data_IF_153164714985
#
_entry.id   IF_153164714985
#
_cell.length_a   1.000
_cell.length_b   1.000
_cell.length_c   1.000
_cell.angle_alpha   90.00
_cell.angle_beta   90.00
_cell.angle_gamma   90.00
#
_symmetry.space_group_name_H-M   'P 1'
#
loop_
_entity.id
_entity.type
_entity.pdbx_description
1 polymer ?
#
# COMPACT_ATOMS: atom_id res chain seq x y z
N UNK A 1 -57.26 -8.79 -0.22
CA UNK A 1 -56.03 -8.71 0.70
C UNK A 1 -54.88 -8.91 0.36
N UNK A 2 -54.27 -8.39 -0.55
CA UNK A 2 -52.87 -8.67 -0.74
C UNK A 2 -52.43 -9.06 0.28
N UNK A 3 -51.13 -10.00 -0.32
CA UNK A 3 -50.15 -10.71 0.69
C UNK A 3 -49.10 -10.09 1.17
N UNK A 4 -48.73 -10.33 2.29
CA UNK A 4 -47.38 -9.52 2.95
C UNK A 4 -46.28 -9.95 2.64
N UNK A 5 -46.52 -10.87 1.65
CA UNK A 5 -45.13 -10.60 0.88
C UNK A 5 -45.46 -9.43 -0.81
N UNK A 6 -46.26 -9.10 -1.01
CA UNK A 6 -46.88 -8.16 -1.90
C UNK A 6 -46.67 -6.70 -1.71
N UNK A 7 -46.84 -6.61 -0.22
CA UNK A 7 -46.23 -5.44 0.22
C UNK A 7 -45.01 -5.20 0.52
N UNK A 8 -43.74 -6.29 0.74
CA UNK A 8 -42.85 -6.15 0.87
C UNK A 8 -42.10 -6.03 -0.61
N UNK A 9 -42.48 -6.49 -1.16
CA UNK A 9 -42.17 -6.29 -2.77
C UNK A 9 -42.43 -5.07 -2.97
N UNK A 10 -43.48 -4.37 -3.05
CA UNK A 10 -43.96 -3.26 -3.54
C UNK A 10 -43.48 -2.46 -2.47
N UNK A 11 -42.94 -1.95 -0.93
CA UNK A 11 -42.18 -1.51 -0.38
C UNK A 11 -40.71 -1.45 -0.94
N UNK A 12 -39.87 -2.79 -1.59
CA UNK A 12 -38.66 -2.72 -1.56
C UNK A 12 -38.75 -2.24 -3.52
N UNK A 13 -39.55 -2.52 -4.20
CA UNK A 13 -39.48 -1.42 -5.30
C UNK A 13 -39.87 -0.11 -5.18
N UNK A 14 -40.19 0.68 -4.25
CA UNK A 14 -40.53 2.11 -4.16
C UNK A 14 -38.58 2.59 -3.11
N UNK A 15 -38.40 1.58 -2.30
CA UNK A 15 -37.06 2.18 -1.94
C UNK A 15 -36.13 1.87 -3.11
N UNK A 16 -36.40 0.93 -4.14
CA UNK A 16 -35.41 0.92 -4.93
C UNK A 16 -35.66 2.28 -6.18
N UNK A 17 -37.14 2.52 -5.99
CA UNK A 17 -37.26 3.80 -6.96
C UNK A 17 -36.65 4.93 -6.32
N UNK A 18 -37.14 5.59 -4.76
CA UNK A 18 -36.27 6.35 -4.46
C UNK A 18 -34.70 6.92 -4.76
N UNK A 19 -34.17 5.84 -4.56
CA UNK A 19 -32.55 5.62 -4.74
C UNK A 19 -32.48 5.64 -6.35
N UNK A 20 -33.17 5.49 -7.14
CA UNK A 20 -32.87 5.12 -8.32
C UNK A 20 -33.24 7.17 -8.41
N UNK A 21 -34.03 8.00 -7.58
CA UNK A 21 -34.56 9.01 -8.39
C UNK A 21 -33.34 10.16 -7.03
N UNK A 22 -32.67 9.78 -6.29
CA UNK A 22 -32.02 10.44 -5.05
C UNK A 22 -30.55 10.52 -6.26
N UNK A 23 -30.21 9.61 -6.86
CA UNK A 23 -29.41 9.65 -8.35
C UNK A 23 -28.87 10.50 -9.17
N UNK A 24 -29.81 11.71 -9.43
CA UNK A 24 -29.92 12.06 -11.20
C UNK A 24 -29.01 13.39 -10.73
N UNK A 25 -29.05 14.39 -10.38
CA UNK A 25 -28.51 15.64 -9.68
C UNK A 25 -27.62 16.19 -8.72
N UNK A 26 -27.14 15.26 -8.05
CA UNK A 26 -25.61 15.08 -6.83
C UNK A 26 -24.37 14.81 -7.55
N UNK A 27 -23.39 15.31 -7.43
CA UNK A 27 -21.65 14.94 -7.56
C UNK A 27 -21.69 13.77 -6.60
N UNK A 28 -21.34 12.93 -6.89
CA UNK A 28 -21.40 11.34 -6.24
C UNK A 28 -19.84 11.98 -4.91
N UNK A 29 -20.66 11.97 -3.88
CA UNK A 29 -20.02 12.15 -2.96
C UNK A 29 -18.51 11.27 -2.88
N UNK A 30 -18.36 10.29 -3.44
CA UNK A 30 -17.17 9.33 -3.88
C UNK A 30 -16.39 9.75 -4.54
N UNK A 31 -17.17 10.84 -5.57
CA UNK A 31 -16.57 11.05 -7.04
C UNK A 31 -15.73 12.45 -6.83
N UNK A 32 -16.28 13.03 -5.88
CA UNK A 32 -15.46 14.12 -5.41
C UNK A 32 -14.70 13.96 -4.50
N UNK A 33 -14.54 13.02 -3.67
CA UNK A 33 -13.33 12.62 -2.76
C UNK A 33 -12.31 12.18 -3.62
N UNK A 34 -12.60 11.33 -4.70
CA UNK A 34 -11.16 11.00 -5.38
C UNK A 34 -10.82 11.90 -6.23
N UNK A 35 -11.89 12.93 -7.06
CA UNK A 35 -11.31 13.76 -7.68
C UNK A 35 -10.34 14.37 -6.91
N UNK A 36 -10.94 14.96 -5.42
CA UNK A 36 -9.92 15.98 -4.51
C UNK A 36 -8.78 15.32 -4.39
N UNK A 37 -8.79 13.82 -3.79
CA UNK A 37 -7.71 12.82 -3.60
C UNK A 37 -6.69 13.30 -4.58
N UNK A 38 -7.00 12.75 -6.29
CA UNK A 38 -5.94 12.76 -7.16
C UNK A 38 -5.33 14.07 -7.32
N UNK A 39 -6.20 15.23 -7.07
CA UNK A 39 -5.60 16.60 -7.81
C UNK A 39 -4.56 16.82 -6.75
N UNK A 40 -5.18 17.15 -5.48
CA UNK A 40 -4.05 16.88 -3.99
C UNK A 40 -2.94 16.38 -3.93
N UNK A 41 -2.90 15.40 -3.93
CA UNK A 41 -2.08 14.34 -4.06
C UNK A 41 -1.07 14.25 -5.04
N UNK A 42 -1.73 14.38 -6.45
CA UNK A 42 -0.78 14.70 -7.52
C UNK A 42 0.15 15.83 -7.56
N UNK A 43 -0.68 17.06 -6.65
CA UNK A 43 -0.32 18.53 -6.17
C UNK A 43 0.98 18.34 -5.66
N UNK A 44 0.97 17.48 -4.54
CA UNK A 44 1.60 17.32 -3.45
C UNK A 44 3.19 16.74 -3.87
N UNK A 45 2.06 15.38 -4.65
CA UNK A 45 3.85 14.70 -5.24
C UNK A 45 4.24 14.96 -6.32
N UNK A 46 3.96 16.42 -7.21
CA UNK A 46 4.56 17.14 -8.61
C UNK A 46 5.81 17.75 -7.42
N UNK A 47 5.03 18.51 -6.62
CA UNK A 47 5.79 19.46 -6.02
C UNK A 47 7.30 19.12 -5.25
N UNK A 48 6.79 18.00 -4.23
CA UNK A 48 7.60 17.42 -3.85
C UNK A 48 8.66 16.65 -4.81
N UNK A 49 8.51 16.90 -5.93
CA UNK A 49 9.86 15.91 -7.18
C UNK A 49 10.09 17.46 -7.28
N UNK A 50 9.54 18.35 -7.10
CA UNK A 50 10.10 19.64 -7.87
C UNK A 50 10.99 20.23 -7.06
N UNK A 51 10.61 20.67 -6.08
CA UNK A 51 11.15 21.28 -4.67
C UNK A 51 12.85 20.09 -4.01
N UNK A 52 13.02 19.08 -4.61
CA UNK A 52 14.03 17.76 -4.21
C UNK A 52 13.64 17.30 -3.25
N UNK A 53 12.39 16.82 -2.83
CA UNK A 53 11.97 16.51 -1.51
C UNK A 53 11.87 14.95 -2.03
N UNK A 54 11.66 14.23 -3.01
CA UNK A 54 11.71 12.90 -3.76
C UNK A 54 13.39 12.13 -2.96
N UNK A 55 12.96 11.13 -2.46
CA UNK A 55 13.82 10.40 -1.88
C UNK A 55 14.66 9.40 -2.67
N UNK A 56 15.45 8.34 -2.31
CA UNK A 56 16.37 7.47 -3.34
C UNK A 56 16.06 6.35 -3.52
N UNK A 57 14.23 6.41 -2.89
CA UNK A 57 13.68 4.56 -3.72
C UNK A 57 12.84 5.15 -4.74
N UNK A 58 12.67 6.50 -4.84
CA UNK A 58 12.20 7.29 -6.19
C UNK A 58 13.42 7.18 -7.31
N UNK A 59 14.67 7.45 -7.30
CA UNK A 59 15.45 6.87 -7.99
C UNK A 59 15.52 5.60 -8.31
N UNK A 60 15.47 4.85 -7.37
CA UNK A 60 15.60 3.84 -8.04
C UNK A 60 14.71 3.16 -8.97
N UNK A 61 13.28 3.27 -8.85
CA UNK A 61 12.44 2.82 -9.64
C UNK A 61 12.33 3.52 -10.80
N UNK A 62 12.95 4.86 -10.92
CA UNK A 62 13.22 5.62 -11.86
C UNK A 62 14.15 4.51 -13.01
N UNK A 63 15.26 4.50 -12.28
CA UNK A 63 16.56 4.07 -12.95
C UNK A 63 16.00 2.67 -13.57
N UNK A 64 14.98 1.46 -12.89
CA UNK A 64 14.88 0.12 -13.09
C UNK A 64 14.08 0.91 -14.55
N UNK A 65 13.16 1.46 -14.25
CA UNK A 65 12.05 1.53 -15.30
C UNK A 65 12.47 2.04 -16.68
N UNK A 66 13.69 2.92 -16.65
CA UNK A 66 14.61 3.79 -17.42
C UNK A 66 15.63 2.61 -18.20
N UNK A 67 16.15 1.62 -17.76
CA UNK A 67 16.93 0.67 -18.07
C UNK A 67 16.09 -0.54 -18.56
N UNK A 68 15.25 -0.75 -18.10
CA UNK A 68 14.34 -1.97 -18.70
C UNK A 68 13.75 -1.32 -20.17
N UNK A 69 13.31 -0.10 -20.42
CA UNK A 69 13.02 0.79 -21.65
C UNK A 69 14.15 0.68 -22.55
N UNK A 70 15.73 0.43 -22.37
CA UNK A 70 16.81 0.52 -23.27
C UNK A 70 17.17 -1.11 -23.08
N UNK A 71 16.12 -1.97 -23.08
CA UNK A 71 17.03 -3.52 -23.19
C UNK A 71 17.73 -4.04 -21.67
N UNK A 72 18.08 -3.32 -20.87
CA UNK A 72 18.68 -3.88 -19.39
C UNK A 72 17.50 -3.69 -18.42
N UNK A 73 17.15 -5.09 -18.32
CA UNK A 73 15.78 -5.65 -18.20
C UNK A 73 15.96 -5.26 -16.47
N UNK A 74 15.12 -4.51 -15.59
CA UNK A 74 15.48 -4.36 -13.68
C UNK A 74 16.59 -4.39 -13.59
N UNK A 75 17.98 -3.69 -13.87
CA UNK A 75 19.01 -2.98 -13.73
C UNK A 75 19.31 -2.08 -13.30
N UNK A 76 19.76 -1.55 -11.75
CA UNK A 76 19.83 -0.67 -11.22
C UNK A 76 21.16 -0.74 -10.22
N UNK A 77 21.72 0.25 -10.70
CA UNK A 77 23.57 0.63 -9.72
C UNK A 77 22.85 1.29 -8.33
N UNK A 78 22.02 2.13 -8.15
CA UNK A 78 21.28 2.80 -7.31
C UNK A 78 20.58 1.30 -5.91
N UNK A 79 20.39 -0.08 -6.33
CA UNK A 79 19.90 -1.42 -5.95
C UNK A 79 20.74 -1.91 -5.48
N UNK A 80 21.96 -2.05 -6.28
CA UNK A 80 23.21 -2.49 -5.90
C UNK A 80 23.92 -2.04 -4.41
N UNK A 81 23.72 -0.75 -4.53
CA UNK A 81 24.38 0.28 -3.20
C UNK A 81 23.57 -0.86 -1.70
N UNK A 82 22.27 -1.19 -2.36
CA UNK A 82 21.90 -1.85 -1.04
C UNK A 82 22.00 -3.52 -0.80
N UNK A 83 22.76 -3.67 -1.53
CA UNK A 83 23.24 -5.07 -1.43
C UNK A 83 23.98 -5.38 -0.16
N UNK A 84 23.65 -6.89 0.31
CA UNK A 84 24.38 -7.38 1.48
C UNK A 84 26.03 -7.00 0.95
N UNK A 85 26.58 -7.66 -0.54
CA UNK A 85 28.09 -7.30 -0.66
C UNK A 85 28.20 -6.17 -0.54
N UNK A 86 27.51 -5.37 -0.79
CA UNK A 86 28.39 -3.67 -0.61
C UNK A 86 27.61 -3.19 0.90
N UNK A 87 26.46 -3.27 1.21
CA UNK A 87 26.27 -3.04 2.98
C UNK A 87 27.69 -3.48 4.21
N UNK A 88 27.43 -4.85 3.87
CA UNK A 88 28.22 -5.87 4.65
C UNK A 88 29.30 -5.92 4.47
N UNK A 89 30.05 -6.29 3.03
CA UNK A 89 31.32 -6.97 2.71
C UNK A 89 32.00 -5.65 2.59
N UNK A 90 31.46 -4.50 1.86
CA UNK A 90 32.65 -3.10 1.68
C UNK A 90 32.89 -3.33 -0.01
N UNK A 91 32.13 -4.46 -1.01
CA UNK A 91 32.49 -4.48 -2.23
C UNK A 91 31.60 -3.20 -2.73
N UNK A 92 32.19 -2.87 -4.18
CA UNK A 92 31.84 -1.82 -4.92
C UNK A 92 30.33 -2.10 -5.52
N UNK A 93 29.54 -0.72 -5.57
CA UNK A 93 28.43 -1.32 -6.28
C UNK A 93 28.28 -1.81 -7.87
N UNK A 94 27.36 -2.85 -8.12
CA UNK A 94 27.41 -3.01 -9.48
C UNK A 94 26.66 -2.57 -10.39
N UNK A 95 27.22 -2.31 -11.71
CA UNK A 95 26.59 -1.47 -12.73
C UNK A 95 24.54 -1.91 -12.81
N UNK A 96 25.71 -3.34 -13.55
CA UNK A 96 24.15 -4.04 -14.20
C UNK A 96 23.31 -4.68 -12.59
N UNK A 97 23.49 -4.52 -11.66
CA UNK A 97 22.75 -5.04 -10.42
C UNK A 97 21.60 -5.66 -10.73
N UNK A 98 20.90 -6.59 -10.76
CA UNK A 98 19.35 -7.09 -11.21
C UNK A 98 18.80 -6.53 -9.81
N UNK A 99 17.70 -5.75 -10.22
CA UNK A 99 16.87 -5.40 -8.82
C UNK A 99 15.87 -6.54 -8.49
N UNK A 100 15.39 -7.17 -9.49
CA UNK A 100 14.87 -8.61 -8.83
C UNK A 100 15.15 -9.93 -8.29
N UNK A 101 16.09 -9.99 -7.51
CA UNK A 101 16.75 -10.37 -6.56
C UNK A 101 16.76 -9.96 -5.98
N UNK A 102 16.55 -8.10 -5.24
CA UNK A 102 15.99 -7.56 -4.51
C UNK A 102 14.63 -7.52 -3.96
N UNK A 103 13.70 -7.52 -4.90
CA UNK A 103 12.32 -7.06 -4.66
C UNK A 103 11.88 -8.00 -5.84
N UNK A 104 11.08 -8.81 -5.91
CA UNK A 104 10.25 -9.36 -6.91
C UNK A 104 9.38 -8.71 -7.66
N UNK A 105 9.78 -8.10 -8.85
CA UNK A 105 8.48 -6.64 -8.54
C UNK A 105 8.68 -6.57 -10.14
N UNK A 106 8.31 -8.08 -11.36
CA UNK A 106 7.53 -7.74 -12.79
C UNK A 106 6.76 -6.81 -12.97
N UNK A 107 5.51 -6.48 -12.60
CA UNK A 107 4.55 -5.44 -12.82
C UNK A 107 5.03 -4.29 -12.58
N UNK A 108 6.46 -3.90 -13.00
CA UNK A 108 7.10 -2.79 -12.86
C UNK A 108 7.34 -1.87 -14.36
N UNK A 109 7.42 -3.19 -15.38
CA UNK A 109 7.35 -2.95 -16.34
C UNK A 109 5.90 -2.62 -16.99
N UNK A 110 5.13 -2.96 -16.64
CA UNK A 110 3.86 -2.22 -16.38
C UNK A 110 3.27 -0.54 -17.04
N UNK A 111 4.48 -0.46 -16.38
CA UNK A 111 4.33 1.47 -16.08
C UNK A 111 5.57 1.87 -16.68
N UNK A 112 6.58 1.28 -17.09
CA UNK A 112 8.08 1.58 -17.71
C UNK A 112 7.52 2.42 -18.99
N UNK A 113 6.78 2.18 -19.72
CA UNK A 113 6.21 2.94 -21.07
C UNK A 113 5.74 4.30 -20.76
N UNK A 114 5.40 4.59 -19.36
CA UNK A 114 5.09 6.02 -19.16
C UNK A 114 6.09 6.72 -18.82
N UNK A 115 6.92 6.16 -18.40
CA UNK A 115 8.74 7.00 -18.01
C UNK A 115 8.81 8.08 -19.14
N UNK A 116 8.73 6.89 -20.63
CA UNK A 116 9.27 7.64 -22.26
C UNK A 116 8.27 8.57 -22.16
N UNK A 117 6.63 8.70 -21.82
CA UNK A 117 6.02 9.56 -22.17
C UNK A 117 5.74 10.67 -21.12
N UNK A 118 6.19 10.90 -19.90
CA UNK A 118 5.97 11.51 -19.03
C UNK A 118 7.06 11.99 -18.15
N UNK A 119 8.62 11.21 -18.28
CA UNK A 119 9.31 11.17 -17.58
C UNK A 119 9.50 11.01 -16.20
N UNK A 120 10.31 12.14 -15.17
CA UNK A 120 10.18 12.01 -13.90
C UNK A 120 8.51 11.80 -13.14
N UNK A 121 7.61 12.30 -13.59
CA UNK A 121 6.09 12.79 -13.43
C UNK A 121 5.42 11.54 -13.32
N UNK A 122 6.00 10.28 -14.17
CA UNK A 122 5.32 9.13 -14.94
C UNK A 122 4.91 8.34 -13.37
N UNK A 123 5.91 8.25 -12.53
CA UNK A 123 5.83 7.41 -10.90
C UNK A 123 4.75 7.95 -10.06
N UNK A 124 4.95 9.47 -10.02
CA UNK A 124 3.61 9.95 -8.79
C UNK A 124 2.35 9.93 -9.50
N UNK A 125 2.45 10.20 -10.79
CA UNK A 125 0.52 9.68 -11.63
C UNK A 125 0.68 8.44 -11.31
N UNK A 126 1.08 7.20 -11.72
CA UNK A 126 0.91 6.36 -11.54
C UNK A 126 0.12 5.40 -9.80
N UNK A 127 1.40 5.73 -8.98
CA UNK A 127 0.90 5.76 -7.92
C UNK A 127 -0.29 6.51 -7.58
N UNK A 128 -0.69 8.14 -7.82
CA UNK A 128 -1.76 8.58 -7.59
C UNK A 128 -3.11 8.17 -7.86
N UNK A 129 -3.05 7.28 -9.43
CA UNK A 129 -3.79 6.83 -10.03
C UNK A 129 -4.10 5.58 -9.82
N UNK A 130 -3.54 4.96 -9.65
CA UNK A 130 -3.95 3.26 -8.71
C UNK A 130 -4.75 3.50 -7.56
N UNK A 131 -4.15 4.36 -6.68
CA UNK A 131 -4.83 4.61 -5.31
C UNK A 131 -6.10 4.75 -5.54
N UNK A 132 -6.02 6.20 -6.46
CA UNK A 132 -8.02 6.56 -6.78
C UNK A 132 -8.66 5.72 -7.31
N UNK A 133 -8.32 4.83 -8.69
CA UNK A 133 -8.82 3.36 -8.72
C UNK A 133 -9.27 2.84 -7.95
N UNK A 134 -8.93 2.41 -6.88
CA UNK A 134 -8.77 1.65 -6.11
C UNK A 134 -9.96 1.67 -5.29
N UNK A 135 -9.53 3.49 -4.61
CA UNK A 135 -11.08 3.85 -4.31
C UNK A 135 -12.20 3.90 -5.03
N UNK A 136 -12.17 4.20 -5.94
CA UNK A 136 -13.73 3.78 -7.14
C UNK A 136 -13.99 2.52 -7.16
N UNK A 137 -13.12 1.40 -6.82
CA UNK A 137 -13.49 -0.32 -6.86
C UNK A 137 -14.18 -0.33 -5.81
N UNK A 138 -13.30 0.52 -4.84
CA UNK A 138 -13.90 -0.04 -3.46
C UNK A 138 -15.76 0.52 -3.37
N UNK A 139 -15.84 1.79 -3.68
CA UNK A 139 -17.23 2.13 -3.94
C UNK A 139 -18.36 1.08 -4.79
N UNK A 140 -17.14 0.27 -5.98
CA UNK A 140 -18.32 -0.08 -6.28
C UNK A 140 -18.52 -1.43 -5.69
N UNK A 141 -17.77 -2.08 -4.79
CA UNK A 141 -18.20 -2.94 -3.99
C UNK A 141 -19.07 -2.66 -2.82
N UNK A 142 -18.75 -1.86 -2.33
CA UNK A 142 -19.62 -1.01 -1.48
C UNK A 142 -21.51 -0.79 -2.07
N UNK A 143 -21.38 -0.34 -3.19
CA UNK A 143 -23.07 0.32 -3.42
C UNK A 143 -23.91 -0.46 -3.58
N UNK A 144 -23.42 -1.58 -4.36
CA UNK A 144 -24.75 -2.70 -3.87
C UNK A 144 -24.95 -3.56 -2.26
N UNK A 145 -24.09 -2.99 -1.65
CA UNK A 145 -23.70 -3.86 -0.71
C UNK A 145 -24.44 -2.70 0.95
N UNK A 146 -24.32 -1.49 0.96
CA UNK A 146 -24.89 -0.74 1.39
C UNK A 146 -25.46 0.35 0.93
N UNK A 147 -26.07 0.89 1.90
CA UNK A 147 -26.85 2.34 1.64
C UNK A 147 -26.13 3.38 1.07
N UNK A 148 -26.50 4.19 -0.03
CA UNK A 148 -25.82 4.99 -0.69
C UNK A 148 -25.03 5.70 0.22
N UNK A 149 -25.25 6.27 1.16
CA UNK A 149 -24.81 7.19 2.29
C UNK A 149 -23.59 6.70 2.96
N UNK A 150 -23.74 5.46 3.29
CA UNK A 150 -22.80 4.69 4.27
C UNK A 150 -21.36 4.45 3.03
N UNK A 151 -22.30 4.18 1.84
CA UNK A 151 -21.35 3.78 0.64
C UNK A 151 -20.37 4.49 0.50
N UNK A 152 -20.57 5.94 0.21
CA UNK A 152 -19.85 7.12 0.18
C UNK A 152 -19.21 7.11 1.58
N UNK A 153 -19.62 7.04 3.01
CA UNK A 153 -18.68 7.34 4.16
C UNK A 153 -18.01 6.51 4.11
N UNK A 154 -17.90 5.21 3.60
CA UNK A 154 -16.39 4.21 3.48
C UNK A 154 -15.67 4.76 2.87
N UNK A 155 -15.99 4.93 1.38
CA UNK A 155 -15.06 5.75 0.14
C UNK A 155 -14.03 6.69 0.90
N UNK A 156 -15.11 7.93 1.62
CA UNK A 156 -14.19 8.95 2.29
C UNK A 156 -13.50 8.90 3.25
N UNK A 157 -13.83 8.07 4.00
CA UNK A 157 -13.06 7.08 4.90
C UNK A 157 -11.44 6.43 4.23
N UNK A 158 -11.70 5.93 3.38
CA UNK A 158 -10.62 5.39 2.68
C UNK A 158 -9.63 6.24 2.27
N UNK A 159 -10.04 7.71 1.73
CA UNK A 159 -9.44 9.07 0.69
C UNK A 159 -9.06 9.64 2.30
N UNK A 160 -9.42 9.58 3.10
CA UNK A 160 -9.22 10.53 4.49
C UNK A 160 -8.28 9.77 5.60
N UNK A 161 -7.78 8.34 5.15
CA UNK A 161 -7.16 7.68 6.06
C UNK A 161 -5.54 8.43 5.61
N UNK A 162 -4.91 8.68 6.99
CA UNK A 162 -4.04 8.88 7.47
C UNK A 162 -2.90 7.44 6.70
N UNK A 163 -2.84 6.27 7.11
CA UNK A 163 -2.59 5.45 6.48
C UNK A 163 -2.81 4.99 5.24
N UNK A 164 -3.39 5.89 4.17
CA UNK A 164 -3.69 5.74 2.98
C UNK A 164 -2.33 7.07 2.18
N UNK A 165 -3.00 8.22 2.65
CA UNK A 165 -2.31 9.81 2.67
C UNK A 165 -1.41 9.37 2.55
N UNK A 166 -0.60 9.43 4.05
CA UNK A 166 0.88 8.90 4.05
C UNK A 166 1.71 8.61 2.92
N UNK A 167 1.71 6.97 2.80
CA UNK A 167 2.28 6.15 1.58
C UNK A 167 2.18 7.31 0.49
N UNK A 168 0.95 7.55 0.20
CA UNK A 168 1.06 8.34 -0.99
C UNK A 168 1.39 9.49 -1.23
N UNK A 169 1.88 9.85 -0.13
CA UNK A 169 2.85 11.17 -0.16
C UNK A 169 4.43 11.19 -0.33
N UNK A 170 4.62 9.33 -0.24
CA UNK A 170 5.71 8.82 -0.08
C UNK A 170 6.21 9.14 -1.26
N UNK A 171 7.80 8.39 -1.26
CA UNK A 171 8.31 7.98 -3.07
C UNK A 171 7.26 7.13 -3.58
N UNK A 172 7.59 6.79 -4.76
CA UNK A 172 7.23 5.62 -6.18
C UNK A 172 7.09 4.22 -5.10
N UNK A 173 6.70 3.46 -5.02
CA UNK A 173 6.36 1.94 -4.22
C UNK A 173 5.47 1.40 -5.47
N UNK A 174 5.83 0.12 -5.80
CA UNK A 174 5.72 -1.26 -6.16
C UNK A 174 4.03 -1.48 -5.84
N UNK A 175 4.06 -1.18 -4.37
CA UNK A 175 2.89 -1.23 -3.78
C UNK A 175 2.04 -0.99 -3.89
N UNK A 176 2.04 0.36 -4.56
CA UNK A 176 0.71 1.16 -4.67
C UNK A 176 -0.41 0.50 -5.72
N UNK A 177 0.27 -0.74 -6.44
CA UNK A 177 -0.61 -1.33 -7.12
C UNK A 177 -2.04 -2.43 -6.18
N UNK A 178 -1.22 -2.70 -5.26
CA UNK A 178 -2.03 -3.68 -4.12
C UNK A 178 -2.78 -3.25 -3.80
N UNK A 179 -3.48 -2.48 -3.15
CA UNK A 179 -4.89 -1.80 -3.15
C UNK A 179 -6.34 -1.69 -4.02
N UNK A 180 -5.93 -1.57 -5.29
CA UNK A 180 -6.23 -1.44 -6.55
C UNK A 180 -6.67 -3.45 -6.99
N UNK A 181 -5.38 -4.05 -7.08
CA UNK A 181 -5.64 -5.67 -7.30
C UNK A 181 -6.26 -6.17 -6.17
N UNK A 182 -6.12 -5.76 -4.81
CA UNK A 182 -7.37 -6.60 -3.99
C UNK A 182 -8.53 -6.18 -4.04
N UNK A 183 -9.18 -4.97 -4.09
CA UNK A 183 -10.05 -5.01 -4.69
C UNK A 183 -10.69 -5.21 -5.67
N UNK A 184 -10.63 -5.54 -6.85
CA UNK A 184 -10.73 -6.04 -8.34
C UNK A 184 -10.51 -7.49 -7.90
N UNK A 185 -9.61 -8.25 -7.14
CA UNK A 185 -9.76 -9.61 -6.57
C UNK A 185 -11.12 -10.23 -6.55
N UNK A 186 -11.00 -8.84 -5.17
CA UNK A 186 -12.77 -9.31 -4.49
C UNK A 186 -13.68 -8.67 -5.16
N UNK A 187 -14.18 -7.82 -5.84
CA UNK A 187 -15.53 -7.90 -6.88
C UNK A 187 -15.24 -9.07 -7.53
N UNK A 188 -13.67 -9.45 -8.36
CA UNK A 188 -14.31 -10.71 -9.05
C UNK A 188 -15.00 -11.92 -8.05
N UNK A 189 -14.43 -12.25 -7.47
CA UNK A 189 -14.96 -12.98 -5.98
C UNK A 189 -16.66 -13.11 -5.93
N UNK A 190 -16.82 -11.90 -5.58
CA UNK A 190 -17.85 -11.35 -5.00
C UNK A 190 -19.49 -11.19 -5.77
N UNK A 191 -18.47 -10.75 -7.45
CA UNK A 191 -19.71 -11.07 -8.55
C UNK A 191 -19.58 -11.81 -9.15
N UNK A 192 -18.99 -12.70 -9.09
CA UNK A 192 -18.49 -14.47 -9.99
C UNK A 192 -18.13 -13.82 -11.01
N UNK A 193 -17.67 -13.26 -11.47
CA UNK A 193 -16.17 -12.77 -12.39
C UNK A 193 -14.81 -13.29 -12.81
N UNK A 194 -15.19 -14.77 -12.81
CA UNK A 194 -14.08 -15.37 -12.93
C UNK A 194 -12.98 -14.64 -13.64
N UNK A 195 -12.90 -13.99 -14.48
CA UNK A 195 -11.80 -13.07 -15.21
C UNK A 195 -11.17 -12.29 -14.69
N UNK A 196 -11.62 -11.34 -14.00
CA UNK A 196 -10.98 -10.74 -12.60
C UNK A 196 -10.68 -11.23 -11.60
N UNK A 197 -11.31 -12.41 -11.28
CA UNK A 197 -10.59 -13.51 -10.06
C UNK A 197 -9.29 -13.79 -10.48
N UNK A 198 -9.25 -14.48 -11.68
CA UNK A 198 -8.11 -15.27 -12.00
C UNK A 198 -6.73 -14.06 -12.17
N UNK A 199 -7.65 -12.85 -13.26
CA UNK A 199 -6.53 -11.99 -13.04
C UNK A 199 -5.69 -11.02 -11.95
N UNK A 200 -6.66 -11.12 -11.34
CA UNK A 200 -5.86 -10.51 -9.90
C UNK A 200 -5.27 -11.43 -8.87
N UNK A 201 -5.43 -13.20 -8.94
CA UNK A 201 -4.99 -13.97 -8.56
C UNK A 201 -3.70 -14.57 -9.35
N UNK A 202 -3.55 -14.27 -10.41
CA UNK A 202 -1.80 -13.93 -11.26
C UNK A 202 -1.34 -12.77 -11.35
N UNK A 203 -1.91 -11.95 -11.01
CA UNK A 203 -1.40 -10.64 -11.05
C UNK A 203 -0.57 -9.91 -9.68
N UNK A 204 -1.50 -10.32 -8.89
CA UNK A 204 -0.99 -9.85 -7.50
C UNK A 204 0.32 -10.28 -6.75
N UNK A 205 0.38 -11.54 -7.43
CA UNK A 205 2.03 -11.86 -7.04
C UNK A 205 2.85 -11.44 -7.34
N UNK A 206 3.32 -10.98 -8.67
CA UNK A 206 3.78 -10.24 -9.41
C UNK A 206 4.35 -8.89 -9.07
N UNK A 207 3.41 -8.14 -7.79
CA UNK A 207 3.46 -6.94 -7.42
C UNK A 207 4.70 -7.20 -6.57
N UNK A 208 4.86 -8.01 -5.67
CA UNK A 208 5.96 -8.03 -5.10
C UNK A 208 5.88 -9.46 -4.45
N UNK A 209 7.15 -9.99 -3.68
CA UNK A 209 7.16 -11.44 -3.68
C UNK A 209 6.33 -11.90 -2.08
N UNK A 210 6.26 -10.57 -1.25
CA UNK A 210 5.50 -10.87 -0.23
C UNK A 210 3.68 -10.49 -0.28
N UNK A 211 3.47 -10.50 -1.40
CA UNK A 211 1.91 -9.83 -1.45
C UNK A 211 1.10 -11.45 -2.16
N UNK A 212 1.63 -12.23 -1.76
CA UNK A 212 1.18 -13.72 -1.96
C UNK A 212 0.89 -14.33 -0.36
N UNK A 213 0.82 -13.68 0.40
CA UNK A 213 0.27 -13.31 2.01
C UNK A 213 -1.18 -12.89 1.74
N UNK A 214 -1.75 -12.50 0.95
CA UNK A 214 -2.69 -11.52 0.91
C UNK A 214 -4.04 -12.12 0.42
N UNK A 215 -3.30 -13.50 -0.86
CA UNK A 215 -4.29 -14.25 -1.23
C UNK A 215 -4.44 -15.59 -0.31
N UNK A 216 -3.12 -15.80 0.52
CA UNK A 216 -3.06 -16.61 2.04
C UNK A 216 -4.80 -15.88 2.85
N UNK A 217 -4.35 -14.61 2.93
CA UNK A 217 -5.14 -14.06 3.85
C UNK A 217 -7.13 -14.38 3.18
N UNK A 218 -6.99 -13.98 1.62
CA UNK A 218 -8.43 -13.83 1.22
C UNK A 218 -8.85 -15.39 1.08
N UNK A 219 -8.32 -16.57 0.82
CA UNK A 219 -8.51 -17.76 0.58
C UNK A 219 -9.16 -18.14 2.29
N UNK A 220 -7.90 -18.23 3.59
CA UNK A 220 -8.87 -17.97 4.72
C UNK A 220 -10.45 -17.16 5.39
N UNK A 221 -10.37 -15.90 4.65
CA UNK A 221 -11.48 -15.38 4.40
C UNK A 221 -12.51 -16.29 4.09
N UNK A 222 -12.47 -16.60 2.40
CA UNK A 222 -13.50 -17.47 2.22
C UNK A 222 -13.72 -18.65 2.82
N UNK A 223 -12.43 -19.73 3.67
CA UNK A 223 -13.06 -20.62 4.08
C UNK A 223 -13.97 -20.50 5.10
N UNK A 224 -14.24 -19.50 6.29
CA UNK A 224 -14.88 -18.61 6.78
C UNK A 224 -16.25 -18.39 6.59
N UNK A 225 -16.31 -17.70 5.85
CA UNK A 225 -17.52 -16.93 4.72
C UNK A 225 -17.77 -17.66 3.61
N UNK A 226 -17.62 -18.40 3.34
CA UNK A 226 -18.10 -18.87 2.07
C UNK A 226 -17.18 -20.39 1.91
N UNK A 227 -17.86 -21.16 2.74
CA UNK A 227 -17.23 -22.29 2.70
C UNK A 227 -17.89 -23.53 1.37
N UNK A 228 -19.01 -23.51 0.73
CA UNK A 228 -19.07 -23.91 -0.57
C UNK A 228 -18.14 -23.48 -1.76
N UNK A 229 -17.10 -22.47 -1.33
CA UNK A 229 -16.06 -22.51 -2.10
C UNK A 229 -14.92 -22.49 -1.84
N UNK A 230 -14.84 -23.53 -0.66
CA UNK A 230 -13.23 -24.08 -0.24
C UNK A 230 -12.74 -24.17 -0.95
N UNK A 231 -12.68 -25.15 -1.97
CA UNK A 231 -12.15 -25.43 -3.04
C UNK A 231 -10.71 -23.92 -3.48
N UNK A 232 -11.81 -23.24 -4.23
CA UNK A 232 -11.20 -21.84 -4.70
C UNK A 232 -10.11 -21.34 -3.09
N UNK A 233 -10.78 -21.71 -1.88
CA UNK A 233 -9.68 -20.68 -1.02
C UNK A 233 -8.64 -21.84 -0.84
N UNK A 234 -8.17 -22.56 -0.70
CA UNK A 234 -7.22 -23.75 -0.87
C UNK A 234 -6.57 -23.47 -1.71
N UNK A 235 -7.48 -23.50 -3.03
CA UNK A 235 -6.26 -23.06 -4.14
C UNK A 235 -5.53 -21.39 -4.00
N UNK A 236 -6.09 -20.46 -3.62
CA UNK A 236 -5.74 -19.09 -3.30
C UNK A 236 -4.53 -19.41 -2.44
N UNK A 237 -5.02 -20.31 -1.15
CA UNK A 237 -3.74 -20.62 -0.25
C UNK A 237 -2.32 -20.79 -0.88
N UNK A 238 -2.62 -22.47 -1.18
CA UNK A 238 -1.62 -23.00 -1.59
C UNK A 238 -1.04 -22.32 -3.17
N UNK A 239 -1.67 -21.18 -3.77
CA UNK A 239 -0.79 -20.62 -4.95
C UNK A 239 -0.21 -19.41 -4.23
N UNK A 240 -0.94 -18.46 -3.07
CA UNK A 240 -0.07 -17.67 -2.37
C UNK A 240 1.00 -18.05 -1.48
N UNK A 241 1.09 -18.42 -0.90
CA UNK A 241 1.68 -19.31 0.13
C UNK A 241 3.08 -19.85 -0.73
N UNK A 242 2.64 -20.90 -1.78
CA UNK A 242 3.28 -21.88 -2.62
C UNK A 242 4.48 -20.46 -3.32
N UNK A 243 3.77 -19.61 -3.99
CA UNK A 243 4.71 -18.18 -4.31
C UNK A 243 5.77 -17.44 -3.23
N UNK A 244 5.16 -17.47 -2.06
CA UNK A 244 6.16 -16.87 -1.53
C UNK A 244 7.29 -17.31 -1.65
N UNK A 245 7.14 -18.81 -1.18
CA UNK A 245 8.31 -20.11 -0.93
C UNK A 245 9.18 -19.91 -2.27
N UNK A 246 8.47 -20.26 -3.37
CA UNK A 246 9.15 -20.17 -4.78
C UNK A 246 9.72 -18.77 -4.63
N UNK A 247 8.97 -17.87 -4.57
CA UNK A 247 9.61 -16.27 -5.08
C UNK A 247 11.04 -16.22 -4.28
N UNK A 248 11.00 -16.09 -3.44
CA UNK A 248 12.26 -16.08 -1.99
C UNK A 248 13.09 -17.03 -2.27
N UNK A 249 12.96 -18.47 -2.62
CA UNK A 249 14.18 -19.40 -2.42
C UNK A 249 14.64 -19.96 -3.36
N UNK A 250 13.87 -19.52 -4.58
CA UNK A 250 14.34 -20.43 -5.84
C UNK A 250 14.71 -18.86 -6.98
N UNK A 251 13.17 -18.01 -7.15
CA UNK A 251 13.41 -17.08 -8.50
C UNK A 251 14.25 -15.91 -7.78
N UNK A 252 14.25 -15.35 -6.62
CA UNK A 252 15.17 -14.52 -6.52
C UNK A 252 16.76 -14.58 -6.41
N UNK A 253 17.18 -15.68 -5.96
CA UNK A 253 18.37 -16.03 -5.78
C UNK A 253 18.66 -16.31 -7.05
N UNK A 254 18.24 -16.49 -8.43
CA UNK A 254 18.85 -16.56 -9.33
C UNK A 254 19.07 -15.18 -10.42
N UNK A 255 18.64 -13.74 -9.55
CA UNK A 255 19.39 -13.03 -9.89
C UNK A 255 20.20 -11.95 -8.79
N UNK A 256 19.99 -12.78 -7.64
CA UNK A 256 21.38 -11.93 -6.57
C UNK A 256 21.21 -13.02 -5.16
N UNK A 257 22.35 -13.17 -5.13
CA UNK A 257 22.33 -14.16 -4.08
C UNK A 257 22.14 -14.03 -2.60
N UNK A 258 22.75 -12.53 -2.79
CA UNK A 258 22.63 -11.81 -1.59
C UNK A 258 21.39 -11.43 -0.52
N UNK A 259 20.08 -11.51 -1.45
CA UNK A 259 19.16 -10.59 -0.62
C UNK A 259 18.45 -11.60 0.15
N UNK A 260 17.89 -12.11 -0.26
CA UNK A 260 17.14 -13.63 0.75
C UNK A 260 17.73 -13.39 2.13
N UNK A 261 19.08 -13.65 1.96
CA UNK A 261 19.86 -13.49 3.73
C UNK A 261 19.65 -12.26 3.90
N UNK A 262 19.71 -10.81 3.15
CA UNK A 262 19.90 -9.77 3.86
C UNK A 262 18.58 -9.50 4.46
N UNK A 263 17.10 -9.65 3.68
CA UNK A 263 16.24 -9.07 4.14
C UNK A 263 15.98 -9.83 5.03
N UNK A 264 16.24 -11.42 5.51
CA UNK A 264 15.98 -12.28 6.80
C UNK A 264 16.54 -11.68 7.56
N UNK A 265 17.89 -11.69 7.47
CA UNK A 265 18.58 -11.22 8.96
C UNK A 265 18.39 -9.64 9.40
N UNK A 266 17.84 -8.94 8.47
CA UNK A 266 17.34 -7.56 8.65
C UNK A 266 15.87 -7.49 9.55
N UNK A 267 15.15 -8.31 9.21
CA UNK A 267 13.67 -8.06 9.51
C UNK A 267 13.45 -9.36 10.69
N UNK A 268 14.27 -10.23 10.60
CA UNK A 268 13.98 -11.53 11.64
C UNK A 268 15.14 -12.56 12.01
N UNK A 269 16.08 -11.42 12.19
CA UNK A 269 17.39 -11.92 12.81
C UNK A 269 17.21 -12.18 14.10
N UNK A 270 16.51 -11.34 14.74
CA UNK A 270 16.22 -12.35 16.09
C UNK A 270 15.70 -13.88 16.14
N UNK A 271 14.94 -14.05 15.14
CA UNK A 271 14.48 -15.40 15.10
C UNK A 271 15.69 -16.33 14.49
N UNK A 272 16.53 -15.69 13.91
CA UNK A 272 17.85 -16.51 12.84
C UNK A 272 18.69 -17.60 13.85
N UNK A 273 19.41 -17.00 14.96
CA UNK A 273 20.14 -17.81 16.00
C UNK A 273 21.14 -17.38 15.74
N UNK A 274 22.30 -18.20 16.58
CA UNK A 274 23.77 -17.62 16.82
C UNK A 274 24.64 -18.05 15.01
N UNK A 275 23.85 -18.49 14.41
CA UNK A 275 24.47 -18.71 12.90
C UNK A 275 23.44 -18.14 11.69
N UNK A 276 23.18 -16.98 11.33
CA UNK A 276 22.59 -16.84 10.71
C UNK A 276 22.32 -17.12 8.83
N UNK A 277 23.49 -17.44 8.54
CA UNK A 277 23.63 -18.19 7.51
C UNK A 277 23.00 -19.54 7.29
N UNK A 278 23.51 -20.83 8.14
CA UNK A 278 22.64 -21.77 8.18
C UNK A 278 20.99 -21.64 8.33
N UNK A 279 20.34 -20.81 9.01
CA UNK A 279 18.69 -20.16 9.23
C UNK A 279 18.08 -19.57 8.33
N UNK A 280 18.70 -19.04 7.21
CA UNK A 280 18.35 -17.90 6.39
C UNK A 280 16.72 -17.61 5.61
N UNK A 281 16.39 -19.36 5.40
CA UNK A 281 14.92 -19.47 4.81
C UNK A 281 13.91 -19.14 5.41
N UNK A 282 12.98 -18.45 4.44
CA UNK A 282 11.63 -17.97 5.24
C UNK A 282 10.72 -19.01 6.00
N UNK A 283 11.10 -20.13 5.41
CA UNK A 283 10.71 -21.62 6.50
C UNK A 283 11.21 -21.82 7.81
N UNK A 284 12.84 -21.60 7.64
CA UNK A 284 13.21 -21.58 8.84
C UNK A 284 12.70 -20.39 9.59
N UNK A 285 12.48 -19.58 9.29
CA UNK A 285 12.11 -18.39 10.52
C UNK A 285 10.43 -19.00 10.89
N UNK A 286 9.75 -18.98 9.82
CA UNK A 286 8.54 -19.35 10.21
C UNK A 286 8.50 -21.00 11.00
N UNK A 287 9.44 -21.75 11.18
CA UNK A 287 9.40 -23.20 12.10
C UNK A 287 9.74 -22.89 13.50
N UNK A 288 10.75 -21.81 13.41
CA UNK A 288 11.28 -20.98 14.61
C UNK A 288 10.04 -20.15 15.59
N UNK A 289 9.67 -18.95 14.43
CA UNK A 289 8.60 -18.29 15.16
C UNK A 289 7.37 -19.26 15.73
N UNK A 290 6.84 -20.37 15.24
CA UNK A 290 5.81 -21.29 15.50
C UNK A 290 6.70 -22.34 16.90
N UNK A 291 7.81 -22.02 17.15
CA UNK A 291 8.74 -23.36 18.51
C UNK A 291 9.08 -22.56 19.51
N UNK A 292 8.70 -21.02 19.24
CA UNK A 292 8.77 -20.23 20.10
C UNK A 292 7.58 -19.34 20.82
N UNK A 293 6.68 -19.93 21.15
CA UNK A 293 5.40 -19.21 21.14
C UNK A 293 5.41 -17.64 23.00
N UNK A 294 6.21 -17.50 23.91
CA UNK A 294 6.35 -16.55 24.32
C UNK A 294 7.13 -15.16 23.03
N UNK A 295 8.28 -15.90 22.84
CA UNK A 295 8.82 -14.79 21.82
C UNK A 295 7.78 -13.93 20.69
N UNK A 296 7.54 -15.05 20.20
CA UNK A 296 6.21 -14.15 19.78
C UNK A 296 5.02 -14.03 19.34
N UNK A 297 4.50 -14.16 21.07
CA UNK A 297 3.57 -12.87 21.58
C UNK A 297 4.42 -11.61 22.40
N UNK A 298 5.77 -11.49 22.74
CA UNK A 298 5.99 -10.63 23.16
C UNK A 298 6.35 -9.81 21.95
N UNK A 299 6.67 -10.20 20.58
CA UNK A 299 7.22 -9.41 19.46
C UNK A 299 5.52 -8.58 18.61
N UNK A 300 4.43 -9.62 18.99
CA UNK A 300 3.56 -8.86 18.38
C UNK A 300 3.01 -8.00 19.59
N UNK A 301 3.27 -7.32 20.52
CA UNK A 301 2.71 -6.71 21.25
C UNK A 301 4.22 -5.52 21.56
N UNK A 302 5.06 -6.13 21.20
CA UNK A 302 6.48 -5.04 21.61
C UNK A 302 7.01 -3.97 20.25
N UNK A 303 7.09 -2.83 19.88
CA UNK A 303 6.39 -2.13 20.99
C UNK A 303 5.52 -1.45 21.00
N UNK A 304 4.74 -1.54 22.46
CA UNK A 304 2.86 -1.85 22.68
C UNK A 304 2.47 -0.04 22.07
N UNK A 305 3.42 0.98 22.17
CA UNK A 305 2.93 2.24 21.51
C UNK A 305 2.62 2.40 20.13
N UNK A 306 3.77 1.40 19.75
CA UNK A 306 4.09 1.18 17.96
C UNK A 306 3.19 1.02 17.65
N UNK A 307 2.50 -0.27 17.89
CA UNK A 307 1.40 -1.54 17.45
C UNK A 307 -0.14 -0.67 17.61
N UNK A 308 0.04 -0.27 18.88
CA UNK A 308 -1.51 0.49 19.47
C UNK A 308 -1.67 1.40 18.25
N UNK A 309 -0.68 2.31 18.15
CA UNK A 309 -0.72 3.58 17.33
C UNK A 309 -1.25 3.02 15.83
N UNK A 310 -0.65 2.22 15.23
CA UNK A 310 -0.47 1.63 14.02
C UNK A 310 -2.22 0.98 13.28
N UNK A 311 -2.45 0.16 14.62
CA UNK A 311 -4.03 -0.46 14.41
C UNK A 311 -4.69 0.89 15.04
N UNK A 312 -4.83 1.92 16.29
CA UNK A 312 -5.42 2.58 15.81
C UNK A 312 -5.87 3.78 14.65
N UNK A 313 -4.36 3.80 13.83
CA UNK A 313 -4.47 5.03 12.67
C UNK A 313 -5.11 4.17 11.79
N UNK A 314 -5.36 3.10 11.49
CA UNK A 314 -5.60 2.26 9.91
C UNK A 314 -7.28 2.45 10.69
N UNK A 315 -7.43 2.35 11.77
CA UNK A 315 -9.00 2.06 12.62
C UNK A 315 -9.79 3.25 12.37
N UNK A 316 -8.87 4.41 12.97
CA UNK A 316 -9.70 5.80 12.89
C UNK A 316 -11.08 6.30 11.69
N UNK A 317 -10.64 6.13 10.69
CA UNK A 317 -10.97 6.69 9.90
C UNK A 317 -12.27 6.25 9.57
N UNK A 318 -12.37 4.97 10.26
CA UNK A 318 -13.72 3.69 9.91
C UNK A 318 -14.98 3.63 11.46
N UNK A 319 -14.10 4.36 12.45
CA UNK A 319 -14.49 4.42 13.41
C UNK A 319 -14.75 3.62 13.89
N UNK A 320 -13.10 2.96 14.33
CA UNK A 320 -12.88 2.04 14.76
C UNK A 320 -13.22 0.79 14.58
N UNK A 321 -14.49 0.46 13.58
CA UNK A 321 -15.24 -0.81 13.23
C UNK A 321 -13.71 -1.84 13.09
N UNK A 322 -12.99 -1.78 12.11
CA UNK A 322 -11.94 -2.50 11.52
C UNK A 322 -11.39 -3.44 12.88
N UNK A 323 -11.30 -3.03 14.06
CA UNK A 323 -10.73 -3.34 15.42
C UNK A 323 -12.01 -4.61 15.93
N UNK A 324 -12.93 -4.58 15.50
CA UNK A 324 -13.77 -5.65 16.17
C UNK A 324 -14.69 -6.51 15.20
N UNK A 325 -13.79 -6.16 13.57
CA UNK A 325 -14.43 -7.08 12.45
C UNK A 325 -13.61 -8.48 12.74
N UNK A 326 -14.27 -9.29 12.45
CA UNK A 326 -13.85 -10.66 12.12
C UNK A 326 -12.90 -10.59 10.23
N UNK A 327 -13.68 -10.02 10.01
CA UNK A 327 -13.29 -10.11 8.34
C UNK A 327 -12.10 -9.03 8.24
N UNK A 328 -11.80 -7.48 9.17
CA UNK A 328 -10.60 -7.37 8.54
C UNK A 328 -9.44 -8.12 9.50
N UNK A 329 -9.03 -9.07 10.69
CA UNK A 329 -8.55 -10.09 10.83
C UNK A 329 -8.24 -10.94 10.13
N UNK A 330 -9.55 -11.42 9.13
CA UNK A 330 -8.90 -12.98 8.38
C UNK A 330 -8.23 -12.30 7.14
N UNK A 331 -8.95 -10.50 6.28
CA UNK A 331 -8.03 -10.03 5.31
C UNK A 331 -6.62 -9.49 5.86
N UNK A 332 -6.54 -8.80 7.30
CA UNK A 332 -5.50 -7.71 7.15
C UNK A 332 -4.47 -8.96 7.96
N UNK A 333 -4.86 -9.74 8.91
CA UNK A 333 -4.49 -10.27 9.81
C UNK A 333 -3.10 -11.11 9.55
N UNK A 334 -2.72 -11.80 8.27
CA UNK A 334 -1.89 -12.39 7.88
C UNK A 334 -0.62 -11.52 7.60
N UNK A 335 -1.00 -10.22 7.19
CA UNK A 335 -0.13 -9.33 6.83
C UNK A 335 0.45 -8.59 7.97
N UNK A 336 -0.09 -8.37 8.65
CA UNK A 336 -0.49 -7.47 10.27
C UNK A 336 0.51 -8.32 10.78
N UNK A 337 0.16 -9.93 10.82
CA UNK A 337 1.39 -10.53 11.53
C UNK A 337 3.03 -10.30 11.06
N UNK A 338 2.69 -10.76 9.88
CA UNK A 338 4.67 -10.46 9.24
C UNK A 338 4.86 -8.82 9.67
N UNK A 339 4.52 -7.79 9.28
CA UNK A 339 4.30 -6.52 9.97
C UNK A 339 5.34 -6.38 11.53
N UNK A 340 4.61 -6.96 12.72
CA UNK A 340 4.65 -7.12 13.54
C UNK A 340 5.90 -7.81 14.54
N UNK A 341 6.13 -8.89 13.35
CA UNK A 341 7.09 -9.91 13.79
C UNK A 341 8.86 -9.17 12.85
N UNK A 342 8.56 -7.86 11.84
CA UNK A 342 9.31 -7.27 11.74
C UNK A 342 10.01 -6.57 12.53
N UNK A 343 11.38 -6.56 12.93
CA UNK A 343 12.07 -5.52 13.67
C UNK A 343 13.43 -4.66 12.95
N UNK A 344 13.15 -4.76 11.75
CA UNK A 344 13.81 -3.97 10.79
C UNK A 344 14.03 -2.32 10.86
N UNK A 345 14.83 -1.89 10.75
CA UNK A 345 16.10 -0.42 10.46
C UNK A 345 14.30 0.52 9.91
N UNK A 346 13.73 -0.21 9.13
CA UNK A 346 12.92 0.53 8.13
C UNK A 346 11.64 0.91 8.78
N UNK A 347 11.39 0.80 10.32
CA UNK A 347 10.27 1.03 10.75
C UNK A 347 8.74 0.41 10.22
N UNK A 348 8.48 -1.10 10.21
CA UNK A 348 7.74 -1.19 8.97
C UNK A 348 6.08 -1.37 9.59
N UNK A 349 6.04 -0.63 11.15
CA UNK A 349 4.91 -0.31 11.60
C UNK A 349 4.64 1.85 11.28
N UNK A 350 5.31 2.21 10.78
CA UNK A 350 5.42 3.14 10.33
C UNK A 350 3.99 3.61 9.70
N UNK A 351 3.12 4.60 9.97
CA UNK A 351 1.58 4.44 9.69
C UNK A 351 1.82 5.52 7.60
N UNK A 352 3.18 6.31 7.92
CA UNK A 352 3.24 7.14 6.45
C UNK A 352 3.73 5.67 5.49
N UNK A 353 4.27 5.48 5.79
CA UNK A 353 5.39 4.45 4.74
C UNK A 353 4.21 3.34 3.93
N UNK A 354 4.98 2.75 2.95
CA UNK A 354 4.70 1.78 1.63
C UNK A 354 3.99 0.44 2.39
N UNK A 355 4.42 0.36 3.44
CA UNK A 355 4.12 -1.68 4.19
C UNK A 355 2.43 -0.80 4.49
N UNK A 356 1.80 0.03 5.02
CA UNK A 356 0.59 0.29 5.21
C UNK A 356 -0.50 -0.25 4.20
N UNK A 357 -0.23 -0.10 2.81
CA UNK A 357 -0.98 -0.95 1.86
C UNK A 357 -1.31 -2.01 1.69
N UNK A 358 -0.47 -3.49 2.25
CA UNK A 358 -0.53 -4.52 3.16
C UNK A 358 -1.55 -4.48 3.96
N UNK A 359 -2.33 -3.58 4.42
CA UNK A 359 -3.10 -3.80 5.58
C UNK A 359 -4.17 -2.82 4.99
N UNK A 360 -4.03 -1.80 4.48
CA UNK A 360 -5.51 -1.00 4.28
C UNK A 360 -6.51 -1.36 3.27
N UNK A 361 -6.45 -2.53 2.43
CA UNK A 361 -7.74 -2.67 2.02
C UNK A 361 -8.11 -3.88 2.67
N UNK A 362 -7.36 -5.00 3.86
CA UNK A 362 -8.41 -5.20 4.49
C UNK A 362 -9.03 -4.86 5.62
N UNK A 363 -8.62 -3.56 5.88
CA UNK A 363 -9.33 -2.41 7.11
C UNK A 363 -10.73 -2.13 6.16
N UNK A 364 -10.21 -1.86 5.32
CA UNK A 364 -11.79 -1.08 4.45
C UNK A 364 -12.43 -2.07 4.04
N UNK A 365 -12.36 -3.16 3.70
CA UNK A 365 -13.23 -4.54 3.32
C UNK A 365 -13.78 -4.60 4.61
N UNK A 366 -13.11 -5.03 5.77
CA UNK A 366 -13.46 -5.42 7.25
C UNK A 366 -14.50 -4.36 7.64
N UNK A 367 -14.21 -3.15 7.31
CA UNK A 367 -15.35 -1.78 7.51
C UNK A 367 -16.77 -2.14 6.73
N UNK A 368 -16.66 -2.27 5.27
CA UNK A 368 -17.72 -3.28 4.32
C UNK A 368 -18.52 -3.95 4.95
N UNK A 369 -17.64 -4.91 5.00
CA UNK A 369 -18.80 -6.18 5.84
C UNK A 369 -19.13 -5.91 7.22
N UNK A 370 -18.52 -5.80 7.99
CA UNK A 370 -18.87 -5.28 9.18
C UNK A 370 -20.12 -4.50 8.84
N UNK A 371 -20.36 -3.55 8.54
CA UNK A 371 -21.81 -2.44 7.89
C UNK A 371 -22.43 -3.12 7.40
N UNK A 372 -22.34 -4.04 6.13
CA UNK A 372 -23.13 -4.81 5.01
C UNK A 372 -24.15 -5.74 6.57
N UNK A 373 -23.00 -6.77 7.06
CA UNK A 373 -23.78 -7.53 8.34
C UNK A 373 -24.94 -6.81 9.08
N UNK A 374 -24.87 -5.47 9.86
CA UNK A 374 -25.54 -4.99 10.50
C UNK A 374 -26.88 -4.64 9.76
N UNK A 375 -27.03 -4.52 8.64
CA UNK A 375 -27.78 -4.13 7.58
C UNK A 375 -28.81 -2.74 8.35
N UNK A 376 -28.18 -1.88 8.91
CA UNK A 376 -28.35 -0.52 9.49
C UNK A 376 -28.72 0.55 8.27
N UNK A 377 -29.93 0.90 8.37
CA UNK A 377 -30.22 1.47 7.34
C UNK A 377 -29.42 2.77 6.41
N UNK A 378 -29.15 3.69 7.21
CA UNK A 378 -28.30 4.76 7.23
C UNK A 378 -27.48 4.95 8.47
N UNK A 379 -26.62 5.76 9.25
CA UNK A 379 -25.46 5.88 10.08
C UNK A 379 -27.02 7.14 10.68
N UNK A 380 -27.35 6.95 11.99
CA UNK A 380 -28.14 8.06 12.56
C UNK A 380 -27.04 9.32 12.63
N UNK A 381 -27.44 10.44 13.10
CA UNK A 381 -26.89 11.71 13.03
C UNK A 381 -25.37 11.49 13.78
N UNK A 382 -25.82 11.09 14.92
CA UNK A 382 -25.36 10.78 16.37
C UNK A 382 -23.41 10.08 15.41
N UNK A 383 -23.57 9.05 14.61
CA UNK A 383 -22.78 8.38 14.15
C UNK A 383 -22.11 8.90 12.84
N UNK A 384 -22.96 10.00 12.29
CA UNK A 384 -22.36 10.90 10.85
C UNK A 384 -21.34 11.69 11.63
N UNK A 385 -21.75 12.37 13.09
CA UNK A 385 -20.92 13.88 13.49
C UNK A 385 -19.61 12.72 14.13
N UNK A 386 -19.95 11.94 14.94
CA UNK A 386 -18.75 11.34 15.07
C UNK A 386 -17.75 10.58 14.03
N UNK A 387 -18.23 10.30 12.83
CA UNK A 387 -17.57 10.00 11.33
C UNK A 387 -16.58 11.00 10.72
N UNK A 388 -17.45 11.86 10.95
CA UNK A 388 -17.06 13.34 10.34
C UNK A 388 -15.83 13.77 11.60
N UNK A 389 -16.19 13.87 13.01
CA UNK A 389 -14.79 13.77 13.65
C UNK A 389 -13.74 13.29 13.54
N UNK A 390 -13.94 11.85 13.44
CA UNK A 390 -12.83 10.93 13.39
C UNK A 390 -12.36 10.88 11.91
N UNK A 391 -13.25 11.87 10.64
CA UNK A 391 -12.20 11.90 9.70
C UNK A 391 -11.12 13.14 9.65
N UNK A 392 -11.97 14.34 9.98
CA UNK A 392 -11.44 15.82 10.57
C UNK A 392 -9.81 15.26 11.69
N UNK A 393 -10.19 14.37 12.34
CA UNK A 393 -8.69 14.09 13.05
C UNK A 393 -7.85 13.14 12.38
N UNK A 394 -8.23 12.57 11.93
CA UNK A 394 -7.53 11.97 10.82
C UNK A 394 -6.54 12.62 9.81
N UNK A 395 -7.19 13.48 9.24
CA UNK A 395 -6.85 14.68 8.65
C UNK A 395 -6.10 15.44 9.15
N UNK A 396 -6.17 15.90 9.83
CA UNK A 396 -5.43 16.61 11.37
C UNK A 396 -4.23 15.99 11.58
N UNK A 397 -3.98 14.89 11.70
CA UNK A 397 -2.60 13.98 12.37
C UNK A 397 -1.78 14.12 11.25
N UNK A 398 -2.58 13.85 9.68
CA UNK A 398 -1.87 13.57 8.84
C UNK A 398 -1.37 14.59 8.38
N UNK A 399 -1.75 16.18 8.22
CA UNK A 399 -0.90 17.67 7.98
C UNK A 399 -0.11 17.74 9.21
N UNK A 400 -0.20 17.47 10.34
CA UNK A 400 0.73 17.77 11.60
C UNK A 400 1.56 16.83 11.49
N UNK A 401 1.75 15.71 11.08
CA UNK A 401 2.99 14.62 11.03
C UNK A 401 3.84 15.00 9.80
N UNK A 402 3.36 16.23 9.06
CA UNK A 402 4.05 16.47 7.74
C UNK A 402 4.61 15.21 6.95
N UNK A 403 4.02 13.94 6.46
CA UNK A 403 4.73 13.10 5.89
C UNK A 403 5.76 13.29 4.49
N UNK A 404 6.51 12.61 4.88
CA UNK A 404 7.82 12.81 4.03
C UNK A 404 8.43 14.58 3.38
N UNK A 405 7.88 15.15 4.15
CA UNK A 405 7.95 16.20 4.34
C UNK A 405 7.49 17.10 3.01
N UNK A 406 6.33 16.34 2.58
CA UNK A 406 5.21 17.06 1.72
C UNK A 406 4.82 18.21 1.21
N UNK A 407 4.16 18.45 2.99
CA UNK A 407 3.34 19.41 3.59
C UNK A 407 4.82 20.90 3.94
N UNK A 408 5.77 20.57 3.43
CA UNK A 408 7.10 21.57 3.91
C UNK A 408 6.85 22.79 4.12
N UNK A 409 5.76 22.96 2.60
CA UNK A 409 5.82 24.76 2.21
C UNK A 409 4.60 25.31 3.21
N UNK A 410 3.57 24.44 3.82
CA UNK A 410 3.14 25.37 5.12
C UNK A 410 3.51 24.62 6.32
N UNK A 411 3.85 23.23 6.77
CA UNK A 411 4.26 22.58 7.76
C UNK A 411 5.71 22.45 8.44
N UNK A 412 6.45 23.27 9.04
CA UNK A 412 7.75 23.31 9.27
C UNK A 412 8.00 21.54 9.43
N UNK A 413 9.90 21.83 9.31
CA UNK A 413 9.85 20.36 9.36
C UNK A 413 10.57 20.30 10.84
N UNK A 414 10.67 21.33 11.21
CA UNK A 414 10.99 21.29 13.22
C UNK A 414 10.29 22.58 14.11
N UNK A 415 10.13 22.47 14.73
CA UNK A 415 9.45 23.31 15.63
C UNK A 415 10.19 23.95 16.07
N UNK A 416 11.26 23.00 17.21
CA UNK A 416 12.50 23.31 18.07
C UNK A 416 13.81 22.53 17.56
N UNK A 417 15.01 23.09 16.74
CA UNK A 417 14.75 24.74 16.46
C UNK A 417 13.46 24.71 15.86
N UNK A 418 13.31 26.21 15.24
CA UNK A 418 12.32 26.55 13.78
C UNK A 418 13.22 26.05 12.52
N UNK A 419 12.65 25.15 11.87
CA UNK A 419 12.93 24.56 10.50
C UNK A 419 11.84 25.20 9.43
N UNK A 420 11.76 26.08 8.58
CA UNK A 420 10.89 26.37 7.70
C UNK A 420 11.43 27.29 6.40
N UNK A 421 11.15 26.76 5.23
CA UNK A 421 11.71 26.77 4.43
C UNK A 421 10.53 27.30 3.52
N UNK A 422 10.14 28.57 3.09
CA UNK A 422 9.27 29.75 2.42
C UNK A 422 8.80 28.92 1.22
N UNK A 423 7.96 28.34 0.38
CA UNK A 423 6.90 27.96 -1.00
C UNK A 423 8.34 28.72 -1.91
N UNK A 424 8.81 30.06 -2.18
CA UNK A 424 9.23 29.88 -2.65
C UNK A 424 11.10 30.35 -3.18
N UNK A 425 11.32 29.94 -1.46
CA UNK A 425 12.81 29.34 -1.29
C UNK A 425 12.77 27.95 -1.69
N UNK A 426 11.90 27.24 -1.23
CA UNK A 426 11.80 26.12 -1.95
C UNK A 426 11.78 25.71 -3.57
N UNK A 427 10.99 26.32 -4.18
CA UNK A 427 11.19 26.70 -5.62
C UNK A 427 12.46 27.00 -6.62
N UNK A 428 12.91 28.24 -5.63
CA UNK A 428 14.24 28.75 -6.34
C UNK A 428 15.70 27.76 -6.28
N UNK A 429 15.55 27.09 -5.39
CA UNK A 429 16.09 26.23 -4.97
C UNK A 429 16.14 24.76 -5.89
N UNK A 430 14.96 24.67 -6.04
CA UNK A 430 14.85 23.36 -6.98
C UNK A 430 15.24 23.99 -8.41
N UNK A 431 14.94 25.35 -8.90
CA UNK A 431 16.04 25.39 -9.81
C UNK A 431 17.37 25.60 -10.03
N UNK A 432 17.87 25.63 -8.68
CA UNK A 432 18.99 26.04 -9.14
C UNK A 432 20.23 25.09 -8.84
N UNK A 433 19.35 23.95 -8.23
CA UNK A 433 19.86 22.59 -8.51
C UNK A 433 19.81 22.04 -9.98
N UNK A 434 18.57 22.05 -10.78
CA UNK A 434 18.36 21.52 -12.40
C UNK A 434 19.72 22.40 -12.58
N UNK A 435 19.73 23.40 -12.87
CA UNK A 435 20.50 24.45 -13.95
C UNK A 435 22.15 24.09 -13.27
N UNK A 436 22.66 23.20 -11.94
CA UNK A 436 23.47 22.94 -11.94
C UNK A 436 24.12 21.48 -12.07
N UNK A 437 23.07 20.55 -12.10
CA UNK A 437 23.19 19.16 -12.97
C UNK A 437 23.51 19.53 -14.64
N UNK A 438 22.95 20.66 -14.83
CA UNK A 438 23.23 20.35 -16.77
C UNK A 438 24.76 20.59 -17.18
N UNK A 439 25.74 21.10 -16.15
CA UNK A 439 26.98 20.80 -16.57
C UNK A 439 27.69 19.24 -16.16
N UNK A 440 26.61 18.04 -15.74
CA UNK A 440 27.36 17.13 -15.52
C UNK A 440 26.81 16.28 -17.22
N UNK A 441 28.09 15.66 -17.24
CA UNK A 441 28.12 14.88 -19.01
C UNK A 441 27.39 13.96 -18.61
N UNK A 442 26.52 13.45 -19.92
CA UNK A 442 25.34 12.31 -19.63
C UNK A 442 25.94 11.32 -19.69
N UNK A 443 27.45 10.61 -19.69
CA UNK A 443 28.62 9.66 -19.34
C UNK A 443 29.15 9.18 -18.37
N UNK A 444 28.81 10.60 -17.35
CA UNK A 444 29.58 10.84 -16.19
C UNK A 444 29.07 10.09 -14.76
N UNK A 445 30.04 8.91 -14.55
CA UNK A 445 29.53 8.57 -12.71
C UNK A 445 29.65 9.46 -12.07
N UNK A 446 28.09 9.86 -11.54
CA UNK A 446 27.66 10.71 -10.05
C UNK A 446 27.52 9.97 -8.72
N UNK A 447 28.40 10.63 -7.84
CA UNK A 447 27.80 10.03 -6.61
C UNK A 447 27.04 11.88 -6.09
N UNK A 448 25.91 11.34 -6.00
CA UNK A 448 24.87 12.68 -5.33
C UNK A 448 23.82 12.26 -3.81
N UNK A 449 24.11 13.27 -3.23
CA UNK A 449 23.28 13.14 -1.89
C UNK A 449 21.47 12.58 -2.51
N UNK A 450 20.59 12.05 -1.55
CA UNK A 450 19.47 11.13 -1.59
C UNK A 450 18.39 12.35 -2.24
N UNK A 451 17.85 13.94 -2.45
CA UNK A 451 17.57 14.57 -2.93
C UNK A 451 17.54 15.16 -4.28
N UNK A 452 19.18 14.43 -4.83
CA UNK A 452 19.19 14.40 -6.16
C UNK A 452 19.34 13.70 -7.08
N UNK A 453 19.48 12.18 -6.22
CA UNK A 453 19.21 10.82 -7.19
C UNK A 453 18.25 10.91 -8.03
N UNK A 454 16.77 11.29 -7.69
CA UNK A 454 15.72 11.31 -8.72
C UNK A 454 15.91 11.86 -9.92
N UNK A 455 16.61 12.94 -10.00
CA UNK A 455 17.04 13.57 -11.02
C UNK A 455 18.18 13.23 -12.15
N UNK A 456 19.05 12.19 -11.67
CA UNK A 456 20.01 11.54 -12.05
C UNK A 456 20.24 10.32 -12.19
N UNK A 457 18.84 9.38 -11.79
CA UNK A 457 18.58 8.32 -12.27
C UNK A 457 17.89 7.97 -13.29
#
# INVERSE_FOLDING_TARGET
>A
MLDALDWARLLLARVNQLQRWEGRCRIKGHALAAGLFAVVMLGLQLWKSWVLLAGYDQGIFQQVAWNSLHGRWFESSLSSQLSTNVVHAGELPFVGYERLGQHFTPTLLLWAPLLGVFGAAALPVVQVGLITAAGLVLHRLAAPRLPARTANWLVVAYFAGNALIGPTLGNFSDLCQLPLAVFVLMLGLLESRWALTVAGALLMPLIREDTGVILVAIGLWLLVRSRERWRLALVLIAWGGGWVVVCTNVLMPLFSDDNSKRFMVENFGQYLGADPDKGSSSLGVLKRVFSQPVLLVQQLIDPPGKTLRYLLGHSLPFLFVPLISLDTWLLAGPSLLGLFLAQGTNDPLAITIRYTWLVVPGFALGALFWWERRAVPSPGPRVRLAWGAALTLSLLLTVTSNPHRSLSMVMPDSISPWVHASPARQWSHGLGAREALKVIPETASVAANTPLVPLLA
#
